data_IF_890835637952
#
_entry.id   IF_890835637952
#
_cell.length_a   1.000
_cell.length_b   1.000
_cell.length_c   1.000
_cell.angle_alpha   90.00
_cell.angle_beta   90.00
_cell.angle_gamma   90.00
#
_symmetry.space_group_name_H-M   'P 1'
#
loop_
_entity.id
_entity.type
_entity.pdbx_description
1 polymer ?
#
# COMPACT_ATOMS: atom_id res chain seq x y z
N UNK A 1 -10.02 15.13 3.78
CA UNK A 1 -9.13 13.48 4.51
C UNK A 1 -9.57 12.32 3.10
N UNK A 2 -8.54 12.18 2.69
CA UNK A 2 -9.11 11.25 1.11
C UNK A 2 -7.34 10.10 1.24
N UNK A 3 -7.23 8.89 2.28
CA UNK A 3 -6.07 8.50 2.65
C UNK A 3 -5.62 8.52 1.02
N UNK A 4 -3.94 8.06 0.90
CA UNK A 4 -3.23 7.36 -0.38
C UNK A 4 -3.73 6.31 -0.85
N UNK A 5 -4.77 6.36 -1.46
CA UNK A 5 -5.20 5.10 -2.32
C UNK A 5 -4.60 5.98 -4.09
N UNK A 6 -3.92 5.22 -4.47
CA UNK A 6 -3.70 5.39 -5.43
C UNK A 6 -4.44 5.05 -6.60
N UNK A 7 -5.06 5.40 -7.23
CA UNK A 7 -6.68 5.17 -7.77
C UNK A 7 -5.53 4.05 -9.05
N UNK A 8 -6.50 3.18 -9.34
CA UNK A 8 -6.25 2.07 -10.08
C UNK A 8 -6.11 2.30 -11.40
N UNK A 9 -6.66 3.31 -12.02
CA UNK A 9 -6.23 3.68 -13.42
C UNK A 9 -4.83 4.46 -13.77
N UNK A 10 -4.45 5.29 -12.06
CA UNK A 10 -3.16 6.10 -12.41
C UNK A 10 -2.00 4.47 -12.22
N UNK A 11 -2.19 3.64 -11.51
CA UNK A 11 -1.70 2.46 -11.23
C UNK A 11 -1.15 1.76 -12.42
N UNK A 12 -2.12 1.74 -13.52
CA UNK A 12 -2.07 0.98 -14.71
C UNK A 12 -1.47 2.11 -15.99
N UNK A 13 -1.21 3.39 -15.52
CA UNK A 13 -0.88 4.49 -16.18
C UNK A 13 0.76 4.49 -16.00
N UNK A 14 1.17 4.44 -14.26
CA UNK A 14 2.48 4.48 -14.53
C UNK A 14 3.32 3.41 -14.92
N UNK A 15 2.50 1.60 -14.42
CA UNK A 15 3.09 0.65 -15.03
C UNK A 15 3.26 0.43 -16.55
N UNK A 16 2.40 1.39 -17.13
CA UNK A 16 2.93 1.38 -18.57
C UNK A 16 4.18 2.37 -18.42
N UNK A 17 4.01 3.37 -18.54
CA UNK A 17 4.66 4.89 -19.03
C UNK A 17 6.76 4.54 -18.43
N UNK A 18 6.20 3.98 -16.90
CA UNK A 18 8.03 3.87 -16.39
C UNK A 18 7.91 2.62 -16.20
N UNK A 19 7.24 1.59 -16.80
CA UNK A 19 7.46 -0.11 -16.88
C UNK A 19 7.71 -0.58 -17.81
N UNK A 20 6.48 0.21 -18.76
CA UNK A 20 6.79 -0.45 -20.17
C UNK A 20 5.89 -1.72 -20.17
N UNK A 21 4.91 -2.13 -18.81
CA UNK A 21 4.16 -3.46 -18.82
C UNK A 21 2.85 -2.61 -18.67
N UNK A 22 2.09 -3.55 -19.84
CA UNK A 22 0.75 -3.65 -19.95
C UNK A 22 -0.07 -4.84 -18.56
N UNK A 23 -1.23 -4.13 -17.86
CA UNK A 23 -1.15 -5.23 -17.06
C UNK A 23 -2.98 -4.67 -17.34
N UNK A 24 -3.83 -5.47 -17.04
CA UNK A 24 -5.36 -5.76 -17.28
C UNK A 24 -5.86 -5.23 -15.24
N UNK A 25 -6.99 -4.70 -15.41
CA UNK A 25 -7.57 -3.87 -13.73
C UNK A 25 -7.47 -5.42 -13.12
N UNK A 26 -8.25 -6.49 -13.77
CA UNK A 26 -8.35 -7.81 -12.75
C UNK A 26 -6.75 -7.89 -12.65
N UNK A 27 -5.58 -8.39 -13.08
CA UNK A 27 -4.20 -8.48 -12.22
C UNK A 27 -3.74 -7.75 -11.60
N UNK A 28 -3.95 -6.40 -11.76
CA UNK A 28 -3.58 -5.51 -11.10
C UNK A 28 -4.31 -5.36 -9.24
N UNK A 29 -5.49 -5.36 -9.90
CA UNK A 29 -6.38 -5.44 -8.70
C UNK A 29 -6.12 -6.85 -7.86
N UNK A 30 -5.83 -8.00 -8.37
CA UNK A 30 -5.45 -9.62 -7.92
C UNK A 30 -4.23 -9.10 -7.13
N UNK A 31 -3.16 -8.46 -7.74
CA UNK A 31 -1.42 -8.07 -6.88
C UNK A 31 -2.07 -7.30 -5.90
N UNK A 32 -2.52 -6.29 -5.95
CA UNK A 32 -2.94 -5.14 -4.80
C UNK A 32 -3.40 -6.31 -3.91
N UNK A 33 -4.63 -7.02 -4.11
CA UNK A 33 -4.95 -8.28 -2.52
C UNK A 33 -4.08 -8.64 -2.20
N UNK A 34 -3.09 -9.53 -2.99
CA UNK A 34 -2.05 -10.34 -2.61
C UNK A 34 -0.92 -9.16 -1.80
N UNK A 35 -0.39 -8.54 -1.70
CA UNK A 35 0.23 -7.67 -1.34
C UNK A 35 -0.18 -6.91 0.08
N UNK A 36 -1.41 -6.72 0.15
CA UNK A 36 -2.18 -6.75 1.05
C UNK A 36 -2.58 -7.25 2.00
N UNK A 37 -2.36 -8.80 1.76
CA UNK A 37 -2.75 -9.87 2.65
C UNK A 37 -1.26 -10.08 3.06
N UNK A 38 0.29 -10.01 2.27
CA UNK A 38 1.37 -10.38 2.67
C UNK A 38 2.10 -9.63 3.62
N UNK A 39 1.67 -8.27 3.42
CA UNK A 39 2.00 -7.25 4.35
C UNK A 39 1.41 -7.42 5.49
N UNK A 40 0.41 -7.79 5.84
CA UNK A 40 -1.19 -7.56 7.01
C UNK A 40 -0.38 -7.73 8.42
N UNK A 41 0.68 -9.08 8.23
CA UNK A 41 1.09 -9.52 9.07
C UNK A 41 2.54 -8.47 9.76
N UNK A 42 3.08 -8.58 9.22
CA UNK A 42 3.92 -6.82 9.35
C UNK A 42 3.36 -5.81 9.98
N UNK A 43 2.30 -5.80 9.84
CA UNK A 43 1.80 -4.26 10.06
C UNK A 43 1.03 -4.97 11.31
N UNK A 44 0.22 -6.09 11.71
CA UNK A 44 -0.04 -6.36 12.91
C UNK A 44 1.22 -6.41 14.16
N UNK A 45 2.30 -6.90 13.49
CA UNK A 45 3.35 -7.31 14.70
C UNK A 45 3.48 -5.66 14.92
N UNK A 46 3.80 -4.58 14.00
CA UNK A 46 4.49 -3.38 14.30
C UNK A 46 2.86 -2.25 15.12
N UNK A 47 1.77 -2.97 15.09
CA UNK A 47 0.82 -1.97 15.71
C UNK A 47 1.14 -2.78 17.43
N UNK A 48 1.53 -4.20 17.72
CA UNK A 48 1.66 -4.12 19.13
C UNK A 48 3.19 -4.03 19.49
N UNK A 49 3.85 -3.71 18.94
CA UNK A 49 5.16 -3.35 18.88
C UNK A 49 5.61 -2.16 19.19
N UNK A 50 4.18 -0.96 19.37
CA UNK A 50 3.83 0.38 19.29
C UNK A 50 3.46 0.57 20.45
N UNK A 51 2.76 -0.38 21.03
CA UNK A 51 2.10 -0.27 22.24
C UNK A 51 3.18 -0.28 23.49
N UNK A 52 4.53 -0.42 23.20
CA UNK A 52 5.19 -0.93 24.23
C UNK A 52 5.93 0.25 24.07
N UNK A 53 6.12 1.11 23.37
CA UNK A 53 7.36 2.11 22.98
C UNK A 53 6.91 3.60 24.17
N UNK A 54 7.72 4.11 25.11
CA UNK A 54 7.73 5.21 25.66
C UNK A 54 7.32 6.48 24.87
N UNK A 55 8.03 6.49 23.69
CA UNK A 55 7.88 7.28 23.06
C UNK A 55 7.52 7.60 21.67
N UNK A 56 6.70 7.59 20.79
CA UNK A 56 6.70 7.29 19.51
C UNK A 56 6.02 8.80 18.50
N UNK A 57 7.41 9.18 17.85
CA UNK A 57 6.58 9.84 17.01
C UNK A 57 5.98 9.78 15.60
N UNK A 58 4.34 10.64 15.21
CA UNK A 58 3.62 10.13 14.76
C UNK A 58 3.76 11.13 13.90
N UNK A 59 4.22 10.51 12.30
CA UNK A 59 4.13 12.11 11.45
C UNK A 59 2.41 12.03 10.13
N UNK A 60 2.17 12.67 10.90
CA UNK A 60 0.90 12.48 9.98
C UNK A 60 0.71 13.25 8.60
N UNK A 61 0.97 12.96 7.34
CA UNK A 61 1.18 13.88 6.13
C UNK A 61 -0.46 13.98 5.92
N UNK A 62 -0.39 15.19 5.36
CA UNK A 62 -2.19 16.12 5.03
C UNK A 62 -2.85 15.01 4.19
#
# INVERSE_FOLDING_TARGET
RTTGIFPIELQQELLRELGAIEVGVGTLVATNARMAEAVKGSVDRLREWVKGQLMVHVDESP
#
